data_IF_710873584282
#
_entry.id   IF_710873584282
#
_cell.length_a   1.000
_cell.length_b   1.000
_cell.length_c   1.000
_cell.angle_alpha   90.00
_cell.angle_beta   90.00
_cell.angle_gamma   90.00
#
_symmetry.space_group_name_H-M   'P 1'
#
loop_
_entity.id
_entity.type
_entity.pdbx_description
1 polymer ?
#
# COMPACT_ATOMS: atom_id res chain seq x y z
N UNK A 1 -11.10 -9.91 -17.51
CA UNK A 1 -10.20 -9.91 -16.37
C UNK A 1 -11.30 -10.02 -15.13
N UNK A 2 -10.28 -11.27 -13.87
CA UNK A 2 -11.42 -11.62 -13.23
C UNK A 2 -10.77 -10.19 -11.75
N UNK A 3 -12.14 -10.17 -11.06
CA UNK A 3 -12.21 -9.04 -10.51
C UNK A 3 -11.01 -9.07 -9.15
N UNK A 4 -10.53 -10.07 -9.01
CA UNK A 4 -9.44 -10.45 -8.16
C UNK A 4 -8.48 -10.18 -8.27
N UNK A 5 -7.98 -10.67 -9.90
CA UNK A 5 -6.55 -10.12 -10.43
C UNK A 5 -6.40 -8.44 -10.97
N UNK A 6 -7.86 -7.74 -11.35
CA UNK A 6 -7.71 -6.21 -11.16
C UNK A 6 -7.65 -5.52 -9.97
N UNK A 7 -7.72 -6.25 -8.76
CA UNK A 7 -7.83 -6.12 -7.31
C UNK A 7 -6.21 -5.79 -7.02
N UNK A 8 -5.56 -7.03 -7.48
CA UNK A 8 -4.61 -7.42 -7.31
C UNK A 8 -3.35 -6.22 -7.63
N UNK A 9 -3.67 -6.17 -8.76
CA UNK A 9 -2.90 -5.51 -9.85
C UNK A 9 -2.68 -4.01 -9.23
N UNK A 10 -4.54 -3.16 -9.07
CA UNK A 10 -4.16 -1.68 -8.62
C UNK A 10 -3.83 -1.92 -7.05
N UNK A 11 -3.85 -3.19 -5.77
CA UNK A 11 -2.87 -3.02 -5.40
C UNK A 11 -1.77 -3.17 -4.89
N UNK A 12 -0.81 -3.49 -5.84
CA UNK A 12 0.31 -3.25 -6.33
C UNK A 12 1.02 -1.82 -6.78
N UNK A 13 0.39 -1.44 -7.62
CA UNK A 13 0.54 -0.25 -7.90
C UNK A 13 0.12 0.86 -6.52
N UNK A 14 -0.59 0.32 -5.75
CA UNK A 14 -0.73 1.36 -4.30
C UNK A 14 0.69 1.34 -3.99
N UNK A 15 0.74 -0.35 -3.39
CA UNK A 15 1.88 -0.56 -2.76
C UNK A 15 3.13 0.42 -3.30
N UNK A 16 3.96 0.32 -4.41
CA UNK A 16 4.45 0.80 -5.04
C UNK A 16 4.64 2.77 -4.51
N UNK A 17 3.48 3.46 -5.35
CA UNK A 17 3.48 4.55 -4.64
C UNK A 17 3.32 4.79 -3.08
N UNK A 18 2.65 3.99 -2.28
CA UNK A 18 2.76 3.66 -0.85
C UNK A 18 4.06 4.18 -0.41
N UNK A 19 5.04 3.05 -0.86
CA UNK A 19 6.61 2.47 -0.18
C UNK A 19 7.51 3.64 -0.65
N UNK A 20 7.30 4.11 -2.09
CA UNK A 20 7.84 5.33 -2.32
C UNK A 20 8.06 6.77 -1.28
N UNK A 21 6.94 7.18 -0.95
CA UNK A 21 6.30 8.47 -0.07
C UNK A 21 7.17 7.77 1.07
N UNK A 22 6.63 6.37 1.79
CA UNK A 22 7.06 6.35 3.30
C UNK A 22 8.88 5.91 3.33
N UNK A 23 9.70 5.66 2.25
CA UNK A 23 11.12 5.46 1.77
C UNK A 23 11.90 7.27 2.03
N UNK A 24 11.42 7.86 1.47
CA UNK A 24 11.30 9.70 1.53
C UNK A 24 11.28 9.97 2.93
N UNK A 25 10.23 9.77 3.17
CA UNK A 25 9.92 10.48 4.57
C UNK A 25 10.91 9.45 5.72
N UNK A 26 11.53 8.19 5.37
CA UNK A 26 12.17 7.55 6.28
C UNK A 26 13.29 8.06 5.90
N UNK A 27 13.89 8.38 4.43
CA UNK A 27 15.54 9.53 4.34
C UNK A 27 15.17 10.70 5.52
N UNK A 28 14.14 11.23 5.44
CA UNK A 28 14.06 12.79 5.86
C UNK A 28 14.29 12.45 7.43
N UNK A 29 13.73 11.69 7.76
CA UNK A 29 13.75 11.13 9.67
C UNK A 29 15.28 10.86 9.89
N UNK A 30 15.96 9.83 8.67
CA UNK A 30 16.89 9.57 9.28
C UNK A 30 17.83 10.58 9.16
N UNK A 31 17.63 11.67 8.01
CA UNK A 31 18.77 12.81 8.01
C UNK A 31 18.49 13.73 9.14
N UNK A 32 17.30 13.88 10.03
CA UNK A 32 17.50 14.44 10.95
C UNK A 32 18.15 13.85 12.46
N UNK A 33 18.11 12.03 12.10
CA UNK A 33 18.29 11.68 13.05
C UNK A 33 20.30 11.33 12.85
N UNK A 34 20.87 12.12 13.08
CA UNK A 34 22.18 12.06 12.61
C UNK A 34 22.42 10.42 13.64
N UNK A 35 22.71 9.78 12.51
CA UNK A 35 22.68 8.05 11.92
C UNK A 35 23.61 7.65 13.62
N UNK A 36 22.90 7.27 14.22
CA UNK A 36 23.12 5.61 15.07
C UNK A 36 22.67 4.55 14.65
N UNK A 37 23.21 3.48 14.22
CA UNK A 37 22.85 2.47 13.36
C UNK A 37 21.68 1.64 14.22
N UNK A 38 21.59 1.70 15.23
CA UNK A 38 20.66 0.87 15.77
C UNK A 38 19.08 1.70 15.40
N UNK A 39 19.02 3.03 15.15
CA UNK A 39 17.78 3.54 14.51
C UNK A 39 17.24 3.32 13.39
N UNK A 40 17.81 3.17 12.95
CA UNK A 40 17.95 3.13 11.09
C UNK A 40 17.31 1.98 10.97
N UNK A 41 17.71 0.60 11.40
CA UNK A 41 16.66 -0.87 11.45
C UNK A 41 15.54 -0.56 11.66
N UNK A 42 15.09 0.50 12.75
CA UNK A 42 13.73 0.47 13.73
C UNK A 42 12.86 1.51 12.62
N UNK A 43 13.40 2.14 12.02
CA UNK A 43 13.29 3.45 11.22
C UNK A 43 12.49 2.75 9.99
N UNK A 44 13.15 1.91 9.72
CA UNK A 44 13.56 1.05 8.54
C UNK A 44 12.00 -0.01 8.32
N UNK A 45 11.88 -0.63 9.47
CA UNK A 45 10.70 -1.50 9.43
C UNK A 45 9.41 -1.04 9.78
N UNK A 46 9.45 0.07 10.60
CA UNK A 46 7.99 1.09 10.59
C UNK A 46 7.65 1.07 8.82
N UNK A 47 8.96 1.59 8.42
CA UNK A 47 8.30 1.99 6.66
C UNK A 47 7.90 1.09 6.37
N UNK A 48 8.24 -0.04 6.28
CA UNK A 48 7.81 -1.29 5.56
C UNK A 48 6.77 -1.14 5.87
N UNK A 49 6.71 -1.46 7.47
CA UNK A 49 4.95 -1.79 7.85
C UNK A 49 4.11 -1.17 7.30
N UNK A 50 4.22 0.01 7.79
CA UNK A 50 3.37 1.51 7.22
C UNK A 50 2.94 1.09 6.14
N UNK A 51 3.79 1.09 4.94
CA UNK A 51 3.44 1.05 3.18
C UNK A 51 2.59 -0.35 3.04
N UNK A 52 3.13 -1.41 3.84
CA UNK A 52 2.54 -2.57 3.19
C UNK A 52 0.83 -2.21 4.22
N UNK A 53 0.62 -1.68 5.28
CA UNK A 53 -0.61 -1.87 6.24
C UNK A 53 -1.47 -1.21 4.97
N UNK A 54 -1.13 0.70 4.84
CA UNK A 54 -1.76 1.47 3.95
C UNK A 54 -2.19 0.75 2.72
N UNK A 55 -1.06 0.03 1.89
CA UNK A 55 -1.26 -0.48 0.73
C UNK A 55 -2.52 -1.93 0.57
N UNK A 56 -2.75 -2.85 2.09
CA UNK A 56 -3.40 -3.67 2.24
C UNK A 56 -5.06 -2.96 2.68
N UNK A 57 -5.00 -1.84 3.03
CA UNK A 57 -6.51 -0.92 3.20
C UNK A 57 -6.50 -0.46 1.72
N UNK A 58 -5.95 -0.27 0.91
CA UNK A 58 -6.23 0.15 -0.54
C UNK A 58 -6.67 -0.93 -1.21
N UNK A 59 -6.29 -1.74 -0.74
CA UNK A 59 -6.61 -3.36 -1.61
C UNK A 59 -7.77 -3.94 -1.66
N UNK A 60 -8.02 -4.09 -0.39
CA UNK A 60 -9.50 -4.25 0.89
C UNK A 60 -10.89 -3.55 0.34
N UNK A 61 -10.03 -2.17 -0.13
CA UNK A 61 -11.20 -1.28 -0.45
C UNK A 61 -11.66 -1.17 -2.18
N UNK A 62 -10.43 -1.67 -2.93
CA UNK A 62 -10.44 -2.14 -4.47
C UNK A 62 -11.17 -3.40 -4.24
N UNK A 63 -11.05 -4.49 -3.52
CA UNK A 63 -11.57 -5.29 -3.22
C UNK A 63 -13.46 -5.22 -3.23
N UNK A 64 -13.50 -4.58 -2.59
CA UNK A 64 -14.85 -4.26 -2.25
C UNK A 64 -15.89 -3.51 -3.51
N UNK A 65 -15.23 -2.66 -4.41
CA UNK A 65 -15.56 -1.65 -4.89
C UNK A 65 -15.50 -2.97 -6.05
N UNK A 66 -14.66 -3.68 -6.26
CA UNK A 66 -14.91 -4.70 -7.94
C UNK A 66 -15.57 -5.74 -7.65
N UNK A 67 -16.06 -5.83 -6.18
CA UNK A 67 -17.34 -6.79 -6.05
C UNK A 67 -19.02 -6.75 -5.93
N UNK A 68 -18.86 -5.44 -5.45
CA UNK A 68 -19.90 -4.25 -5.65
C UNK A 68 -20.50 -3.96 -7.26
N UNK A 69 -19.28 -3.89 -8.05
CA UNK A 69 -19.60 -3.21 -9.42
C UNK A 69 -19.71 -4.93 -10.15
N UNK A 70 -19.57 -5.92 -9.80
CA UNK A 70 -19.85 -7.07 -10.55
C UNK A 70 -21.09 -7.36 -9.99
N UNK A 71 -21.94 -7.50 -8.88
CA UNK A 71 -23.33 -7.38 -8.47
C UNK A 71 -24.23 -6.28 -9.11
N UNK A 72 -23.69 -5.14 -9.54
CA UNK A 72 -24.95 -4.35 -10.46
C UNK A 72 -24.88 -4.85 -11.44
N UNK A 73 -23.88 -5.15 -12.20
CA UNK A 73 -24.00 -5.98 -13.87
C UNK A 73 -24.72 -7.22 -14.00
N UNK A 74 -24.52 -7.86 -12.92
CA UNK A 74 -25.06 -8.71 -12.88
C UNK A 74 -26.86 -8.46 -12.41
N UNK A 75 -27.34 -7.57 -11.68
CA UNK A 75 -28.56 -7.20 -11.69
C UNK A 75 -29.37 -6.22 -13.20
N UNK A 76 -28.18 -6.40 -14.14
CA UNK A 76 -28.57 -4.94 -14.86
C UNK A 76 -29.00 -6.09 -16.23
N UNK A 77 -28.27 -7.22 -16.51
CA UNK A 77 -29.00 -8.22 -17.22
C UNK A 77 -29.76 -9.21 -16.57
#
# INVERSE_FOLDING_TARGET
MSAMLRAAVAGVFMFEISAAFFMGLSALILFTLHVTGSIFWGVEAMTALGALYVSSLFFMSALKYERQAQTVDLRSN
#
